data_IF_952637422672
#
_entry.id   IF_952637422672
#
_cell.length_a   1.000
_cell.length_b   1.000
_cell.length_c   1.000
_cell.angle_alpha   90.00
_cell.angle_beta   90.00
_cell.angle_gamma   90.00
#
_symmetry.space_group_name_H-M   'P 1'
#
loop_
_entity.id
_entity.type
_entity.pdbx_description
1 polymer ?
#
# COMPACT_ATOMS: atom_id res chain seq x y z
N UNK A 1 -9.15 -5.96 -3.16
CA UNK A 1 -8.60 -6.64 -4.13
C UNK A 1 -8.77 -6.99 -5.39
N UNK A 2 -7.98 -7.37 -6.04
CA UNK A 2 -8.75 -7.91 -7.55
C UNK A 2 -9.38 -9.06 -7.29
N UNK A 3 -10.55 -9.02 -7.29
CA UNK A 3 -11.31 -10.43 -6.28
C UNK A 3 -11.09 -11.80 -7.42
N UNK A 4 -10.69 -11.37 -9.40
CA UNK A 4 -10.08 -12.39 -9.80
C UNK A 4 -8.77 -13.03 -9.34
N UNK A 5 -7.64 -12.34 -9.02
CA UNK A 5 -6.57 -12.76 -8.83
C UNK A 5 -6.62 -13.46 -7.81
N UNK A 6 -7.58 -13.10 -6.57
CA UNK A 6 -8.04 -14.42 -5.20
C UNK A 6 -8.57 -15.39 -5.49
N UNK A 7 -9.25 -15.11 -6.65
CA UNK A 7 -9.88 -16.68 -7.08
C UNK A 7 -8.92 -17.71 -8.13
N UNK A 8 -7.97 -16.70 -8.97
CA UNK A 8 -7.22 -17.89 -9.32
C UNK A 8 -6.12 -17.94 -8.05
N UNK A 9 -5.67 -17.58 -7.31
CA UNK A 9 -4.66 -18.15 -6.38
C UNK A 9 -5.30 -19.17 -5.39
N UNK A 10 -6.73 -18.54 -4.91
CA UNK A 10 -7.08 -20.29 -4.60
C UNK A 10 -7.48 -21.29 -5.20
N UNK A 11 -7.66 -21.43 -6.27
CA UNK A 11 -7.79 -22.23 -7.57
C UNK A 11 -6.03 -22.84 -7.81
N UNK A 12 -4.88 -22.41 -8.17
CA UNK A 12 -3.57 -22.41 -8.29
C UNK A 12 -3.66 -23.31 -6.83
N UNK A 13 -3.62 -22.82 -5.59
CA UNK A 13 -3.56 -23.43 -4.43
C UNK A 13 -3.95 -25.04 -4.32
N UNK A 14 -5.48 -25.21 -4.97
CA UNK A 14 -6.54 -26.28 -5.07
C UNK A 14 -5.20 -27.55 -6.60
N UNK A 15 -4.85 -26.91 -7.54
CA UNK A 15 -4.20 -27.38 -8.09
C UNK A 15 -2.90 -27.97 -7.78
N UNK A 16 -1.86 -27.01 -6.94
CA UNK A 16 -0.80 -27.85 -5.84
C UNK A 16 -1.41 -29.09 -5.25
N UNK A 17 -2.58 -28.98 -4.18
CA UNK A 17 -2.70 -29.75 -3.50
C UNK A 17 -3.30 -31.25 -3.96
N UNK A 18 -3.71 -30.96 -5.42
CA UNK A 18 -3.71 -32.16 -6.52
C UNK A 18 -2.26 -32.86 -6.59
N UNK A 19 -1.62 -32.08 -7.41
CA UNK A 19 0.01 -32.46 -7.46
C UNK A 19 0.17 -32.94 -6.54
N UNK A 20 0.47 -32.47 -5.30
CA UNK A 20 1.04 -32.87 -3.67
C UNK A 20 0.18 -34.73 -3.79
N UNK A 21 -0.63 -34.94 -3.70
CA UNK A 21 -1.27 -35.96 -3.50
C UNK A 21 -0.87 -37.14 -4.58
N UNK A 22 -0.79 -36.49 -5.77
CA UNK A 22 -0.33 -37.42 -6.66
C UNK A 22 1.04 -37.04 -7.51
N UNK A 23 1.97 -37.10 -6.22
CA UNK A 23 3.24 -36.76 -6.03
C UNK A 23 4.02 -37.74 -7.40
N UNK A 24 3.46 -38.87 -6.82
CA UNK A 24 4.22 -40.17 -7.51
C UNK A 24 4.24 -40.25 -8.94
N UNK A 25 2.97 -39.72 -9.68
CA UNK A 25 2.64 -39.25 -10.96
C UNK A 25 3.72 -37.98 -12.11
N UNK A 26 4.06 -37.74 -10.94
CA UNK A 26 4.77 -36.42 -11.53
C UNK A 26 6.94 -36.57 -10.71
N UNK A 27 7.49 -37.79 -11.05
CA UNK A 27 8.53 -38.44 -11.02
C UNK A 27 9.91 -37.17 -11.27
N UNK A 28 10.58 -36.49 -10.37
CA UNK A 28 12.16 -36.18 -10.30
C UNK A 28 12.43 -36.20 -12.25
N UNK A 29 12.73 -35.20 -12.38
CA UNK A 29 13.44 -35.10 -13.74
C UNK A 29 12.27 -35.28 -15.12
N UNK A 30 10.68 -35.33 -14.40
CA UNK A 30 9.61 -34.74 -15.86
C UNK A 30 9.30 -33.69 -15.76
N UNK A 31 8.70 -33.11 -17.16
CA UNK A 31 8.13 -31.62 -17.33
C UNK A 31 7.38 -31.54 -16.13
N UNK A 32 6.88 -32.18 -15.61
CA UNK A 32 5.08 -32.23 -14.94
C UNK A 32 5.85 -32.05 -13.60
N UNK A 33 7.34 -32.11 -13.11
CA UNK A 33 7.77 -32.00 -12.37
C UNK A 33 8.32 -30.46 -11.91
N UNK A 34 8.97 -30.31 -12.90
CA UNK A 34 9.09 -29.05 -13.28
C UNK A 34 8.58 -27.66 -13.17
N UNK A 35 7.00 -28.17 -14.26
CA UNK A 35 6.00 -26.80 -13.93
C UNK A 35 5.45 -27.41 -12.41
N UNK A 36 5.37 -27.90 -11.96
CA UNK A 36 4.51 -27.81 -10.51
C UNK A 36 5.98 -27.17 -9.38
N UNK A 37 7.11 -27.11 -9.67
CA UNK A 37 8.38 -26.23 -8.86
C UNK A 37 7.66 -24.73 -9.43
N UNK A 38 7.31 -24.36 -10.76
CA UNK A 38 7.03 -23.35 -10.95
C UNK A 38 5.93 -22.76 -10.59
N UNK A 39 5.08 -22.98 -10.41
CA UNK A 39 3.52 -22.91 -9.85
C UNK A 39 3.83 -22.67 -8.67
N UNK A 40 4.32 -23.48 -7.74
CA UNK A 40 4.95 -23.56 -6.21
C UNK A 40 5.04 -22.28 -6.13
N UNK A 41 6.66 -22.06 -7.08
CA UNK A 41 7.32 -20.06 -6.59
C UNK A 41 6.22 -19.48 -6.68
N UNK A 42 5.07 -19.34 -8.52
CA UNK A 42 4.35 -18.34 -8.70
C UNK A 42 3.25 -17.88 -7.31
N UNK A 43 3.03 -18.88 -6.86
CA UNK A 43 1.99 -18.84 -5.28
C UNK A 43 2.51 -17.83 -4.55
N UNK A 44 3.76 -18.44 -4.35
CA UNK A 44 4.78 -17.91 -3.11
C UNK A 44 5.09 -16.52 -3.61
N UNK A 45 5.06 -15.89 -5.16
CA UNK A 45 5.22 -14.67 -5.08
C UNK A 45 4.14 -14.05 -5.01
N UNK A 46 2.63 -14.75 -5.36
CA UNK A 46 1.44 -13.90 -5.15
C UNK A 46 1.18 -13.45 -4.21
N UNK A 47 1.47 -14.58 -2.86
CA UNK A 47 0.97 -14.62 -1.83
C UNK A 47 1.78 -13.30 -1.13
N UNK A 48 3.16 -13.45 -1.00
CA UNK A 48 4.18 -12.10 -0.84
C UNK A 48 3.81 -11.02 -1.43
N UNK A 49 3.24 -10.61 -3.18
CA UNK A 49 3.37 -9.48 -3.18
C UNK A 49 1.63 -8.79 -2.99
N UNK A 50 0.99 -10.17 -2.76
CA UNK A 50 -0.56 -9.56 -2.26
C UNK A 50 -0.69 -8.97 -0.67
N UNK A 51 0.31 -9.42 0.10
CA UNK A 51 0.56 -8.70 1.64
C UNK A 51 0.79 -7.86 1.22
N UNK A 52 2.32 -6.93 0.63
CA UNK A 52 2.74 -6.17 0.29
C UNK A 52 2.03 -4.99 -0.60
N UNK A 53 1.03 -5.15 -1.26
CA UNK A 53 -0.18 -4.69 -1.60
C UNK A 53 -1.08 -3.82 -0.65
N UNK A 54 -1.51 -5.10 0.31
CA UNK A 54 -2.60 -4.80 1.43
C UNK A 54 -2.20 -4.22 2.48
N UNK A 55 -0.23 -4.13 2.82
CA UNK A 55 -0.17 -3.41 3.82
C UNK A 55 0.51 -2.02 3.04
N UNK A 56 0.68 -1.64 1.87
CA UNK A 56 0.61 -0.10 1.20
C UNK A 56 -0.44 0.24 1.04
N UNK A 57 -1.71 -0.16 1.17
CA UNK A 57 -3.15 0.63 0.97
C UNK A 57 -3.27 1.15 2.39
N UNK A 58 -3.25 -0.15 3.44
CA UNK A 58 -3.03 0.37 5.20
C UNK A 58 -2.29 1.45 4.83
N UNK A 59 -0.98 1.53 4.86
CA UNK A 59 0.49 2.55 5.59
C UNK A 59 -0.17 4.02 4.58
N UNK A 60 -1.15 3.64 3.31
CA UNK A 60 -1.61 5.01 2.88
C UNK A 60 -2.17 5.74 3.31
N UNK A 61 -3.57 5.40 3.98
CA UNK A 61 -4.36 5.93 5.40
C UNK A 61 -4.01 6.19 6.13
N UNK A 62 -3.20 5.35 7.02
CA UNK A 62 -2.17 5.98 8.06
C UNK A 62 -1.27 7.29 7.54
N UNK A 63 -0.82 7.23 6.60
CA UNK A 63 0.61 8.26 6.23
C UNK A 63 -0.34 9.44 5.86
N UNK A 64 -1.66 9.13 5.64
CA UNK A 64 -2.29 10.82 5.49
C UNK A 64 -2.83 11.41 6.50
N UNK A 65 -3.21 10.37 7.69
CA UNK A 65 -3.08 10.86 9.30
C UNK A 65 -2.08 12.03 9.44
N UNK A 66 -1.09 10.81 9.66
CA UNK A 66 0.29 11.32 9.87
C UNK A 66 0.99 12.29 9.62
N UNK A 67 1.15 12.78 7.82
CA UNK A 67 1.26 13.96 7.95
C UNK A 67 0.01 15.48 8.09
N UNK A 68 -1.17 14.29 7.85
CA UNK A 68 -2.22 15.85 8.75
C UNK A 68 -1.55 16.46 10.21
N UNK A 69 -1.16 15.53 10.70
CA UNK A 69 -0.49 15.90 12.83
C UNK A 69 0.69 16.29 12.27
N UNK A 70 1.42 15.95 11.19
CA UNK A 70 3.26 16.37 11.09
C UNK A 70 2.78 18.01 10.79
N UNK A 71 1.93 18.10 9.79
CA UNK A 71 1.91 19.42 9.02
C UNK A 71 1.53 19.84 10.09
N UNK A 72 0.33 19.96 10.49
CA UNK A 72 -0.47 20.80 12.20
C UNK A 72 0.78 21.11 13.06
N UNK A 73 1.60 19.86 13.94
CA UNK A 73 2.73 20.52 14.57
C UNK A 73 3.77 21.84 13.69
N UNK A 74 4.18 21.33 12.37
CA UNK A 74 4.96 22.53 12.22
C UNK A 74 4.65 23.70 11.31
N UNK A 75 3.04 24.10 11.29
CA UNK A 75 2.39 25.00 11.27
C UNK A 75 1.76 25.82 12.51
N UNK A 76 1.81 25.32 13.95
CA UNK A 76 1.66 25.66 14.97
C UNK A 76 3.38 26.20 15.57
N UNK A 77 4.20 25.69 15.48
CA UNK A 77 5.81 26.51 15.09
C UNK A 77 6.05 27.62 14.58
N UNK A 78 5.26 27.88 13.59
CA UNK A 78 5.65 28.62 13.11
C UNK A 78 5.02 29.93 13.11
N UNK A 79 3.17 29.58 13.55
CA UNK A 79 2.58 30.55 13.81
C UNK A 79 2.69 31.34 15.34
N UNK A 80 3.75 30.45 16.22
CA UNK A 80 4.28 30.87 17.28
C UNK A 80 5.31 32.16 16.88
N UNK A 81 6.30 31.43 16.47
CA UNK A 81 7.30 32.40 15.94
C UNK A 81 6.28 33.75 15.42
N UNK A 82 5.86 33.35 14.36
CA UNK A 82 4.89 35.14 13.63
C UNK A 82 4.85 35.72 14.90
N UNK A 83 3.72 34.85 15.21
CA UNK A 83 3.25 36.10 16.66
C UNK A 83 4.52 37.07 17.42
N UNK A 84 5.45 35.74 17.68
CA UNK A 84 6.00 36.57 17.84
C UNK A 84 7.03 37.18 17.40
N UNK A 85 7.53 37.43 16.66
CA UNK A 85 8.20 38.25 15.60
C UNK A 85 7.49 39.72 15.30
N UNK A 86 5.93 39.46 14.78
CA UNK A 86 5.11 40.25 15.11
C UNK A 86 4.68 41.08 16.09
N UNK A 87 5.07 40.66 17.26
CA UNK A 87 5.15 41.77 18.88
C UNK A 87 6.39 42.23 18.71
N UNK A 88 8.09 41.60 18.02
CA UNK A 88 9.04 42.08 18.41
C UNK A 88 9.09 43.35 17.52
N UNK A 89 8.56 43.44 16.13
CA UNK A 89 8.35 44.43 15.13
C UNK A 89 8.12 45.57 15.79
N UNK A 90 7.26 45.93 16.71
CA UNK A 90 7.06 47.13 17.70
C UNK A 90 8.20 47.74 17.92
N UNK A 91 9.23 46.82 18.31
CA UNK A 91 10.48 47.32 18.52
C UNK A 91 11.41 47.63 17.73
N UNK A 92 11.89 46.60 16.94
CA UNK A 92 12.51 46.08 15.41
C UNK A 92 11.70 46.18 14.27
N UNK A 93 11.60 47.51 13.68
CA UNK A 93 10.43 47.35 12.31
C UNK A 93 11.33 46.64 11.18
N UNK A 94 10.39 46.06 10.77
CA UNK A 94 10.84 45.03 9.57
C UNK A 94 11.38 43.37 9.75
N UNK A 95 10.84 42.90 10.97
CA UNK A 95 11.54 41.90 11.10
C UNK A 95 9.96 40.90 10.93
N UNK A 96 8.81 41.63 11.06
CA UNK A 96 7.44 40.81 10.51
C UNK A 96 7.85 40.03 9.11
N UNK A 97 8.26 40.86 8.27
CA UNK A 97 8.25 40.91 6.68
C UNK A 97 9.49 39.15 6.60
N UNK A 98 9.88 38.93 7.58
CA UNK A 98 10.63 37.56 7.45
C UNK A 98 10.28 36.97 7.92
N UNK A 99 9.24 36.50 8.98
CA UNK A 99 8.43 35.58 9.34
C UNK A 99 7.10 35.43 9.34
N UNK A 100 6.87 36.43 7.89
CA UNK A 100 5.71 35.86 7.05
C UNK A 100 4.94 34.16 6.40
N UNK A 101 4.19 34.00 7.37
CA UNK A 101 3.51 32.71 7.04
C UNK A 101 2.59 32.95 5.52
N UNK A 102 2.79 31.69 4.76
CA UNK A 102 1.92 31.64 3.12
C UNK A 102 0.75 31.21 3.33
N UNK A 103 -0.32 32.31 3.14
CA UNK A 103 -2.02 31.28 2.71
C UNK A 103 -1.96 30.09 1.86
N UNK A 104 -1.10 29.38 1.48
CA UNK A 104 -1.02 28.29 0.70
C UNK A 104 0.23 28.08 -0.23
N UNK A 105 1.08 26.85 0.31
CA UNK A 105 2.38 26.39 -0.47
C UNK A 105 2.18 24.67 -0.79
N UNK A 106 3.28 24.74 -1.63
CA UNK A 106 3.43 22.89 -2.25
C UNK A 106 3.68 22.18 -0.59
N UNK A 107 4.15 21.09 -0.52
CA UNK A 107 4.89 20.71 0.62
C UNK A 107 6.17 20.88 0.91
N UNK A 108 7.03 21.05 -0.21
CA UNK A 108 8.39 21.66 0.11
C UNK A 108 8.27 23.12 -0.03
N UNK A 109 7.27 23.86 -0.67
CA UNK A 109 7.41 25.40 0.03
C UNK A 109 7.15 25.37 1.93
N UNK A 110 6.28 25.09 1.78
CA UNK A 110 5.96 24.59 3.64
C UNK A 110 7.19 24.46 4.55
N UNK A 111 8.05 23.35 3.92
CA UNK A 111 9.59 22.85 4.47
C UNK A 111 10.75 24.10 4.25
N UNK A 112 11.08 24.91 3.02
CA UNK A 112 11.72 25.74 2.49
C UNK A 112 11.35 26.98 3.36
N UNK A 113 9.81 27.68 3.93
CA UNK A 113 9.36 28.50 4.80
C UNK A 113 9.93 28.27 6.22
N UNK A 114 9.97 27.06 6.57
CA UNK A 114 10.24 26.33 7.99
C UNK A 114 11.38 26.34 8.24
N UNK A 115 12.32 25.66 7.47
CA UNK A 115 13.87 26.14 7.15
C UNK A 115 14.12 27.54 7.12
N UNK A 116 13.77 28.48 6.36
CA UNK A 116 13.80 30.14 6.53
C UNK A 116 13.86 30.48 7.71
N UNK A 117 12.50 30.37 8.81
CA UNK A 117 12.20 30.66 10.22
C UNK A 117 13.22 30.15 10.88
N UNK A 118 13.76 29.09 10.75
CA UNK A 118 14.60 28.00 12.01
C UNK A 118 16.02 29.20 11.66
N UNK A 119 16.20 29.67 10.75
CA UNK A 119 18.00 29.97 9.87
C UNK A 119 17.63 31.68 10.74
N UNK A 120 16.68 32.43 10.15
CA UNK A 120 16.11 33.64 10.59
C UNK A 120 15.99 34.13 12.59
N UNK A 121 15.26 32.63 13.03
CA UNK A 121 14.99 32.86 14.24
C UNK A 121 16.22 32.65 15.59
N UNK A 122 18.12 31.81 14.83
CA UNK A 122 18.45 31.41 15.62
C UNK A 122 19.11 32.67 15.63
N UNK A 123 19.69 33.32 15.13
CA UNK A 123 20.28 35.27 15.41
C UNK A 123 19.47 35.65 16.41
N UNK A 124 17.87 35.54 16.50
CA UNK A 124 17.59 35.77 17.34
C UNK A 124 17.03 35.53 18.43
N UNK A 125 17.46 34.33 19.25
CA UNK A 125 16.64 33.19 19.71
C UNK A 125 16.44 34.07 21.29
N UNK A 126 17.18 34.80 22.00
CA UNK A 126 17.64 35.51 23.22
C UNK A 126 16.10 36.29 23.44
N UNK A 127 15.56 36.79 22.05
CA UNK A 127 14.72 37.67 21.63
C UNK A 127 13.64 37.27 22.03
N UNK A 128 13.20 35.89 21.32
CA UNK A 128 12.37 35.20 21.11
C UNK A 128 11.47 34.42 22.41
N UNK A 129 12.78 34.31 23.10
CA UNK A 129 13.00 33.88 24.36
C UNK A 129 12.18 34.51 25.66
N UNK A 130 12.72 35.90 25.86
CA UNK A 130 12.09 36.59 26.09
C UNK A 130 11.21 37.32 26.20
N UNK A 131 9.99 36.90 25.15
CA UNK A 131 8.76 37.10 24.56
C UNK A 131 7.92 35.65 24.95
N UNK A 132 8.47 35.15 25.69
CA UNK A 132 7.51 33.83 26.26
C UNK A 132 7.67 32.42 25.28
N UNK A 133 8.46 32.66 24.31
CA UNK A 133 8.59 31.06 23.69
C UNK A 133 9.90 30.09 24.26
N UNK A 134 9.94 28.97 24.33
CA UNK A 134 9.95 27.97 25.17
C UNK A 134 11.84 27.76 24.82
N UNK A 135 12.53 27.89 26.02
CA UNK A 135 14.34 27.75 25.07
C UNK A 135 14.29 26.78 23.93
N UNK A 136 13.88 26.03 24.30
CA UNK A 136 14.09 25.11 23.17
C UNK A 136 13.29 24.87 21.32
N UNK A 137 12.21 25.97 21.60
CA UNK A 137 11.48 26.38 20.33
C UNK A 137 11.92 25.95 18.86
N UNK A 138 13.40 26.42 18.88
CA UNK A 138 14.17 25.93 17.79
C UNK A 138 14.59 24.44 17.17
N UNK A 139 14.38 23.77 18.59
CA UNK A 139 14.34 22.19 18.61
C UNK A 139 13.72 21.49 17.85
N UNK A 140 12.55 22.15 18.56
CA UNK A 140 10.79 21.62 18.41
C UNK A 140 10.44 21.96 16.85
N UNK A 141 11.03 23.60 16.45
CA UNK A 141 10.79 23.64 14.89
C UNK A 141 11.36 22.38 13.88
N UNK A 142 12.64 22.06 14.57
CA UNK A 142 13.81 21.36 13.68
C UNK A 142 13.26 20.10 13.36
N UNK A 143 12.55 19.70 14.57
CA UNK A 143 11.33 18.01 14.92
C UNK A 143 11.09 18.23 14.21
N UNK A 144 9.98 19.09 13.92
CA UNK A 144 8.58 18.92 13.06
C UNK A 144 8.90 19.27 11.66
N UNK A 145 9.60 19.92 11.22
CA UNK A 145 10.66 19.80 9.99
C UNK A 145 10.61 18.41 9.49
N UNK A 146 11.90 17.96 10.22
CA UNK A 146 12.29 16.65 9.85
C UNK A 146 11.44 15.06 10.22
N UNK A 147 10.12 15.43 10.94
CA UNK A 147 8.97 15.00 10.86
C UNK A 147 8.15 15.00 9.80
N UNK A 148 7.69 16.26 9.28
CA UNK A 148 6.65 16.36 8.15
C UNK A 148 7.39 16.23 6.36
N UNK A 149 9.12 16.40 6.59
CA UNK A 149 9.83 15.33 5.46
C UNK A 149 9.88 14.19 5.58
N UNK A 150 9.75 13.00 7.07
CA UNK A 150 9.48 12.10 6.57
C UNK A 150 8.60 11.58 6.20
N UNK A 151 7.04 12.03 6.59
CA UNK A 151 5.71 11.46 6.14
C UNK A 151 5.80 11.93 4.49
N UNK A 152 6.39 13.02 4.10
CA UNK A 152 6.94 13.10 2.50
C UNK A 152 7.33 11.99 2.02
N UNK A 153 8.41 11.62 2.70
CA UNK A 153 9.52 9.91 2.27
C UNK A 153 8.57 8.92 1.80
N UNK A 154 8.46 8.45 3.41
CA UNK A 154 7.36 7.62 3.32
C UNK A 154 6.45 7.21 2.14
N UNK A 155 5.70 8.53 1.82
CA UNK A 155 4.79 8.20 0.75
C UNK A 155 5.52 7.93 -0.58
N UNK A 156 6.32 8.40 -1.21
CA UNK A 156 6.79 8.31 -2.11
C UNK A 156 7.46 6.63 -2.21
N UNK A 157 8.01 6.29 -1.13
CA UNK A 157 8.08 4.94 -0.91
C UNK A 157 7.04 3.98 -1.42
N UNK A 158 5.96 3.87 -0.29
CA UNK A 158 5.01 3.38 -0.26
C UNK A 158 4.39 3.31 -1.99
N UNK A 159 4.26 4.62 -2.84
CA UNK A 159 3.92 4.65 -4.40
C UNK A 159 4.61 3.56 -4.73
N UNK A 160 5.79 3.99 -5.05
CA UNK A 160 6.88 3.11 -5.66
C UNK A 160 6.54 1.59 -5.34
N UNK A 161 6.75 1.08 -3.97
CA UNK A 161 5.98 -0.30 -3.50
C UNK A 161 4.97 -0.76 -4.31
N UNK A 162 3.87 -0.02 -4.28
CA UNK A 162 2.40 -1.10 -4.64
C UNK A 162 2.65 -0.52 -5.92
N UNK A 163 3.31 -0.24 -6.69
CA UNK A 163 3.15 0.12 -8.08
C UNK A 163 3.82 -1.46 -8.83
N UNK A 164 5.39 -1.55 -8.42
CA UNK A 164 6.17 -2.88 -8.27
C UNK A 164 5.21 -3.93 -7.85
N UNK A 165 4.62 -3.76 -6.40
CA UNK A 165 3.71 -5.32 -6.41
C UNK A 165 3.16 -5.49 -7.19
N UNK A 166 1.82 -4.42 -7.48
CA UNK A 166 0.73 -4.65 -8.80
C UNK A 166 1.50 -5.59 -10.14
N UNK A 167 2.62 -4.89 -10.37
CA UNK A 167 3.23 -5.05 -11.67
C UNK A 167 3.33 -6.81 -11.72
N UNK A 168 4.24 -7.38 -10.49
CA UNK A 168 4.44 -8.63 -9.87
C UNK A 168 3.49 -9.30 -9.66
N UNK A 169 2.28 -8.81 -8.81
CA UNK A 169 0.87 -9.65 -9.01
C UNK A 169 0.57 -10.26 -10.44
N UNK A 170 0.65 -9.06 -11.34
CA UNK A 170 0.14 -9.60 -12.64
C UNK A 170 1.34 -10.70 -13.37
N UNK A 171 2.41 -10.56 -13.29
CA UNK A 171 3.57 -11.65 -13.57
C UNK A 171 3.19 -12.83 -13.15
N UNK A 172 2.79 -12.48 -11.79
CA UNK A 172 3.21 -14.12 -10.82
C UNK A 172 2.05 -14.46 -11.40
N UNK A 173 0.93 -13.56 -11.59
CA UNK A 173 -0.93 -14.56 -11.77
C UNK A 173 -0.49 -15.06 -13.62
N UNK A 174 0.04 -14.38 -14.53
CA UNK A 174 0.01 -15.05 -15.63
C UNK A 174 1.11 -16.19 -15.92
N UNK A 175 2.07 -16.29 -15.01
CA UNK A 175 2.57 -17.38 -15.09
C UNK A 175 2.19 -18.97 -14.66
N UNK A 176 1.24 -18.23 -13.44
CA UNK A 176 0.95 -19.80 -12.76
C UNK A 176 -0.38 -19.87 -13.45
N UNK A 177 -1.05 -19.78 -14.66
CA UNK A 177 -2.06 -19.72 -15.51
C UNK A 177 -1.79 -20.38 -16.69
N UNK A 178 -0.35 -20.22 -17.10
CA UNK A 178 0.21 -20.70 -17.89
C UNK A 178 0.90 -21.87 -17.46
N UNK A 179 1.39 -22.36 -16.14
CA UNK A 179 1.65 -23.58 -15.63
C UNK A 179 0.37 -24.49 -15.09
N UNK A 180 -0.89 -23.87 -14.82
CA UNK A 180 -2.16 -24.53 -14.42
C UNK A 180 -2.56 -25.18 -16.02
N UNK A 181 -2.36 -24.73 -17.23
CA UNK A 181 -2.52 -25.04 -18.91
C UNK A 181 -1.73 -26.13 -19.16
N UNK A 182 -0.51 -26.13 -18.84
CA UNK A 182 0.26 -27.06 -18.88
C UNK A 182 0.35 -28.45 -17.71
N UNK A 183 -0.16 -28.16 -17.05
CA UNK A 183 -0.39 -29.30 -16.18
C UNK A 183 -1.81 -30.14 -16.36
N UNK A 184 -2.89 -29.51 -16.91
CA UNK A 184 -4.11 -29.80 -17.34
C UNK A 184 -3.92 -30.69 -18.61
N UNK A 185 -2.97 -30.64 -19.86
CA UNK A 185 -2.79 -31.41 -20.62
C UNK A 185 -1.65 -32.78 -19.94
N UNK A 186 -0.84 -32.45 -19.23
CA UNK A 186 0.18 -33.11 -18.42
C UNK A 186 -0.92 -34.29 -17.62
N UNK A 187 -1.95 -33.77 -17.03
CA UNK A 187 -2.58 -35.06 -16.43
C UNK A 187 -3.64 -35.34 -17.18
N UNK A 188 -4.33 -34.98 -17.67
CA UNK A 188 -5.25 -35.75 -18.87
C UNK A 188 -4.35 -36.63 -19.48
N UNK A 189 -3.21 -36.43 -20.07
CA UNK A 189 -2.38 -37.66 -21.01
C UNK A 189 -2.34 -39.04 -19.93
N UNK A 190 -1.46 -38.51 -18.34
CA UNK A 190 -0.90 -39.32 -17.78
C UNK A 190 -2.27 -40.02 -16.54
N UNK A 191 -3.36 -39.90 -16.62
CA UNK A 191 -4.80 -40.39 -15.80
C UNK A 191 -5.33 -40.78 -16.95
N UNK A 192 -5.46 -40.57 -18.47
CA UNK A 192 -6.09 -41.18 -19.56
C UNK A 192 -7.14 -42.41 -19.25
N UNK A 193 -6.76 -43.43 -18.76
CA UNK A 193 -7.77 -44.41 -18.36
C UNK A 193 -8.20 -44.43 -16.50
N UNK A 194 -8.25 -43.41 -16.07
CA UNK A 194 -8.41 -43.60 -14.91
C UNK A 194 -9.69 -41.92 -14.47
N UNK A 195 -10.82 -42.37 -15.01
CA UNK A 195 -11.45 -41.15 -15.03
C UNK A 195 -11.98 -40.73 -13.75
N UNK A 196 -11.52 -41.50 -12.76
CA UNK A 196 -11.79 -40.57 -10.73
C UNK A 196 -11.04 -39.95 -10.79
N UNK A 197 -9.17 -40.03 -11.11
CA UNK A 197 -8.41 -39.06 -11.04
C UNK A 197 -8.67 -37.69 -11.73
N UNK A 198 -9.01 -38.15 -13.19
CA UNK A 198 -9.95 -36.78 -13.79
C UNK A 198 -10.86 -35.99 -13.70
N UNK A 199 -11.58 -37.07 -12.78
CA UNK A 199 -12.82 -35.92 -12.17
C UNK A 199 -12.59 -35.05 -10.94
N UNK A 200 -11.77 -36.24 -10.41
CA UNK A 200 -11.06 -34.84 -9.02
C UNK A 200 -10.13 -33.65 -9.75
N UNK A 201 -9.55 -33.75 -10.64
CA UNK A 201 -8.32 -32.55 -11.57
C UNK A 201 -9.59 -31.68 -12.44
N UNK A 202 -10.32 -32.08 -12.53
CA UNK A 202 -11.69 -31.08 -13.00
C UNK A 202 -12.08 -30.33 -11.97
N UNK A 203 -12.31 -30.89 -10.89
CA UNK A 203 -12.70 -29.76 -9.47
C UNK A 203 -11.42 -29.37 -8.83
N UNK A 204 -10.22 -29.67 -8.94
CA UNK A 204 -9.38 -28.73 -8.53
C UNK A 204 -9.01 -27.61 -9.66
N UNK A 205 -8.97 -27.98 -10.70
CA UNK A 205 -8.58 -26.57 -11.73
C UNK A 205 -9.76 -26.06 -12.04
N UNK A 206 -10.61 -26.01 -12.06
CA UNK A 206 -12.35 -25.20 -12.40
C UNK A 206 -11.88 -23.89 -11.05
N UNK A 207 -11.73 -22.67 -12.07
CA UNK A 207 -12.77 -21.90 -11.38
C UNK A 207 -13.47 -21.05 -11.10
N UNK A 208 -13.94 -20.83 -10.06
CA UNK A 208 -15.20 -20.97 -9.36
C UNK A 208 -16.02 -19.41 -10.25
N UNK A 209 -16.90 -19.26 -10.83
CA UNK A 209 -17.46 -18.07 -11.56
C UNK A 209 -18.13 -17.39 -10.64
N UNK A 210 -18.08 -16.49 -10.11
CA UNK A 210 -18.98 -15.62 -9.25
C UNK A 210 -20.55 -15.74 -10.03
N UNK A 211 -21.68 -16.01 -9.08
CA UNK A 211 -22.52 -16.52 -9.01
C UNK A 211 -23.53 -15.27 -9.37
N UNK A 212 -23.98 -14.72 -10.88
CA UNK A 212 -24.93 -13.48 -10.36
C UNK A 212 -26.13 -13.72 -9.68
N UNK A 213 -26.07 -12.59 -8.81
CA UNK A 213 -27.02 -12.54 -7.68
C UNK A 213 -28.18 -12.39 -9.29
N UNK A 214 -29.30 -13.31 -9.07
CA UNK A 214 -30.64 -13.15 -10.12
C UNK A 214 -31.61 -12.69 -8.96
N UNK A 215 -31.75 -11.36 -9.38
CA UNK A 215 -32.84 -10.38 -9.01
C UNK A 215 -34.26 -11.18 -8.82
N UNK A 216 -34.45 -11.15 -7.55
CA UNK A 216 -35.41 -12.30 -7.27
C UNK A 216 -36.76 -11.23 -7.60
N UNK A 217 -37.72 -11.52 -8.57
CA UNK A 217 -38.65 -10.48 -8.85
C UNK A 217 -39.70 -10.51 -7.46
N UNK A 218 -40.18 -9.39 -6.93
CA UNK A 218 -40.82 -9.61 -5.92
C UNK A 218 -42.14 -9.61 -6.61
N UNK A 219 -42.55 -10.85 -5.05
CA UNK A 219 -43.69 -11.89 -5.10
C UNK A 219 -45.14 -11.21 -5.68
N UNK A 220 -45.83 -11.22 -6.10
CA UNK A 220 -47.51 -10.63 -6.19
C UNK A 220 -48.24 -10.63 -4.95
N UNK A 221 -48.72 -9.52 -4.51
CA UNK A 221 -49.80 -9.53 -3.87
C UNK A 221 -50.76 -10.42 -3.50
N UNK A 222 -51.23 -11.25 -2.73
CA UNK A 222 -52.11 -11.89 -2.17
C UNK A 222 -53.19 -11.27 -1.92
N UNK A 223 -54.43 -11.98 -2.43
CA UNK A 223 -55.86 -11.46 -3.04
C UNK A 223 -56.42 -11.26 -1.55
N UNK A 224 -57.23 -10.23 -1.16
CA UNK A 224 -58.05 -10.02 -0.03
C UNK A 224 -58.97 -10.92 -0.23
N UNK A 225 -59.57 -11.96 0.83
CA UNK A 225 -61.00 -12.26 0.90
C UNK A 225 -61.56 -11.72 2.46
#
# INVERSE_FOLDING_TARGET
>A
MNDQIVRDLETYIRVREFCTAHAAAFPAGTRGHEVINVLNAAITELETNMATQASGKRGAKEGTTLKSVARAALREDLEAINRTARAMALSMPGLEDKFRLPRSASNQGWLAVARSFAQDAAPLKVEFVRRGLPEDFLDQLQASIGEYEQTLNRRTQHKGAHVAATAAINEADERAMNCKLELDAIVRNIFRDDPVTLAEWTSASHVERKEHRRKTAPAPPAPTH
#
